data_IF_862514604536
#
_entry.id   IF_862514604536
#
_cell.length_a   1.000
_cell.length_b   1.000
_cell.length_c   1.000
_cell.angle_alpha   90.00
_cell.angle_beta   90.00
_cell.angle_gamma   90.00
#
_symmetry.space_group_name_H-M   'P 1'
#
loop_
_entity.id
_entity.type
_entity.pdbx_description
1 polymer ?
#
# COMPACT_ATOMS: atom_id res chain seq x y z
N UNK A 1 17.05 1.99 -6.16
CA UNK A 1 15.20 1.91 -5.65
C UNK A 1 15.24 0.69 -5.84
N UNK A 2 14.39 0.19 -5.56
CA UNK A 2 13.72 -1.37 -6.35
C UNK A 2 12.66 -1.13 -6.76
N UNK A 3 12.46 -1.16 -8.29
CA UNK A 3 11.54 -1.08 -9.30
C UNK A 3 11.56 -2.27 -9.44
N UNK A 4 10.01 -2.23 -9.98
CA UNK A 4 9.50 -3.72 -10.15
C UNK A 4 8.75 -3.72 -11.88
N UNK A 5 9.76 -3.65 -13.02
CA UNK A 5 9.16 -3.09 -14.60
C UNK A 5 7.81 -3.63 -14.92
N UNK A 6 7.64 -5.43 -14.61
CA UNK A 6 7.07 -5.92 -14.77
C UNK A 6 5.15 -5.56 -14.20
N UNK A 7 5.51 -4.91 -13.15
CA UNK A 7 4.11 -3.95 -12.31
C UNK A 7 4.34 -2.55 -12.89
N UNK A 8 4.96 -2.03 -13.04
CA UNK A 8 5.18 -0.75 -13.60
C UNK A 8 4.12 -0.95 -15.15
N UNK A 9 4.74 -1.99 -15.56
CA UNK A 9 3.65 -1.85 -17.03
C UNK A 9 2.59 -2.74 -17.00
N UNK A 10 2.05 -3.30 -16.18
CA UNK A 10 1.13 -4.07 -15.60
C UNK A 10 0.30 -2.67 -15.09
N UNK A 11 0.84 -1.21 -14.67
CA UNK A 11 0.33 -0.01 -14.03
C UNK A 11 -0.22 0.58 -15.33
N UNK A 12 0.70 0.90 -16.27
CA UNK A 12 0.63 1.54 -17.35
C UNK A 12 -1.04 0.91 -18.32
N UNK A 13 -1.12 -0.31 -18.13
CA UNK A 13 -2.62 -1.02 -18.96
C UNK A 13 -1.42 -2.21 -20.12
N UNK A 14 0.03 -1.86 -20.18
CA UNK A 14 0.06 -2.77 -21.27
C UNK A 14 -0.11 -3.78 -21.12
N UNK A 15 -0.45 -4.77 -21.91
CA UNK A 15 -0.62 -6.30 -22.57
C UNK A 15 -0.12 -6.58 -23.56
N UNK A 16 0.54 -7.57 -22.99
CA UNK A 16 1.92 -8.24 -23.87
C UNK A 16 3.46 -8.17 -24.06
N UNK A 17 3.86 -7.73 -25.37
CA UNK A 17 5.29 -7.12 -24.90
C UNK A 17 5.24 -5.44 -24.93
N UNK A 18 6.31 -4.87 -24.86
CA UNK A 18 6.34 -3.16 -24.86
C UNK A 18 6.81 -3.33 -25.73
N UNK A 19 7.01 -1.52 -26.45
CA UNK A 19 7.29 -1.67 -27.37
C UNK A 19 8.39 -0.64 -26.73
N UNK A 20 9.52 -0.48 -27.13
CA UNK A 20 11.04 0.48 -27.50
C UNK A 20 10.66 1.55 -26.68
N UNK A 21 9.52 2.36 -27.61
CA UNK A 21 9.11 3.55 -26.68
C UNK A 21 8.50 3.87 -25.35
N UNK A 22 7.79 2.06 -25.07
CA UNK A 22 7.01 2.46 -24.13
C UNK A 22 8.26 1.85 -22.95
N UNK A 23 9.47 0.82 -23.16
CA UNK A 23 10.44 0.80 -22.66
C UNK A 23 11.51 2.25 -21.87
N UNK A 24 12.28 2.86 -23.49
CA UNK A 24 12.34 4.02 -23.01
C UNK A 24 11.67 5.18 -22.08
N UNK A 25 10.24 5.16 -22.65
CA UNK A 25 9.62 6.16 -21.14
C UNK A 25 9.35 5.46 -20.11
N UNK A 26 9.79 4.53 -19.78
CA UNK A 26 9.62 3.86 -18.18
C UNK A 26 10.96 4.13 -17.74
N UNK A 27 12.17 3.77 -18.60
CA UNK A 27 13.52 4.05 -18.05
C UNK A 27 13.78 5.71 -17.56
N UNK A 28 13.14 6.43 -18.02
CA UNK A 28 13.35 7.96 -18.34
C UNK A 28 12.23 8.24 -16.99
N UNK A 29 11.00 7.73 -16.95
CA UNK A 29 10.53 8.05 -15.36
C UNK A 29 11.00 6.92 -14.33
N UNK A 30 11.97 6.31 -14.62
CA UNK A 30 12.54 5.26 -13.24
C UNK A 30 13.78 6.47 -12.92
N UNK A 31 14.60 6.89 -14.12
CA UNK A 31 15.45 8.20 -13.37
C UNK A 31 14.94 8.99 -12.81
N UNK A 32 13.56 10.17 -13.09
CA UNK A 32 12.90 10.75 -12.47
C UNK A 32 12.78 10.68 -11.13
N UNK A 33 12.06 9.02 -11.13
CA UNK A 33 11.37 8.52 -9.14
C UNK A 33 12.95 8.51 -8.61
N UNK A 34 14.17 8.49 -9.12
CA UNK A 34 15.47 8.47 -8.03
C UNK A 34 15.89 9.29 -7.96
N UNK A 35 14.94 10.78 -8.19
CA UNK A 35 15.57 11.84 -7.79
C UNK A 35 14.71 12.46 -6.80
N UNK A 36 13.12 11.75 -7.02
CA UNK A 36 12.11 13.02 -6.11
C UNK A 36 11.73 11.63 -5.09
N UNK A 37 11.59 10.65 -5.10
CA UNK A 37 11.20 9.13 -4.11
C UNK A 37 11.72 9.04 -3.19
N UNK A 38 11.50 9.80 -1.72
CA UNK A 38 11.84 9.74 -0.31
C UNK A 38 11.17 8.91 0.70
N UNK A 39 11.05 6.94 0.39
CA UNK A 39 10.45 6.72 1.17
C UNK A 39 10.47 6.72 2.74
N UNK A 40 9.71 6.53 3.24
CA UNK A 40 9.25 6.64 5.12
C UNK A 40 8.41 5.85 5.37
N UNK A 41 8.04 4.98 6.17
CA UNK A 41 7.46 4.11 6.84
C UNK A 41 7.69 4.25 8.32
N UNK A 42 6.46 3.88 9.05
CA UNK A 42 6.47 3.53 10.37
C UNK A 42 5.19 2.61 10.93
N UNK A 43 5.62 2.20 11.75
CA UNK A 43 4.33 1.07 12.23
C UNK A 43 3.97 0.65 13.80
N UNK A 44 3.10 0.29 14.01
CA UNK A 44 2.93 0.26 15.65
C UNK A 44 2.10 -1.28 15.46
N UNK A 45 2.57 -2.03 16.80
CA UNK A 45 2.06 -3.58 17.62
C UNK A 45 1.19 -2.85 18.25
N UNK A 46 0.22 -3.80 18.23
CA UNK A 46 -1.09 -3.56 19.16
C UNK A 46 -1.82 -5.32 19.51
N UNK A 47 -2.25 -5.46 20.47
CA UNK A 47 -2.74 -6.53 20.68
C UNK A 47 -4.22 -6.13 20.39
N UNK A 48 -4.88 -7.30 20.06
CA UNK A 48 -6.69 -7.54 19.13
C UNK A 48 -7.21 -7.39 20.85
N UNK A 49 -8.36 -6.55 20.86
CA UNK A 49 -9.52 -6.83 21.51
C UNK A 49 -10.40 -7.29 20.98
N UNK A 50 -11.26 -8.26 21.67
CA UNK A 50 -12.21 -9.12 21.32
C UNK A 50 -13.75 -8.91 21.06
N UNK A 51 -14.13 -8.06 22.09
CA UNK A 51 -15.21 -7.99 22.03
C UNK A 51 -15.69 -6.00 22.51
N UNK A 52 -15.87 -5.21 21.87
CA UNK A 52 -15.88 -5.69 20.20
C UNK A 52 -14.65 -6.19 19.53
N UNK A 53 -14.36 -6.37 18.34
CA UNK A 53 -13.29 -6.30 17.93
C UNK A 53 -12.46 -4.93 17.78
N UNK A 54 -11.41 -4.55 18.41
CA UNK A 54 -10.97 -3.59 18.00
C UNK A 54 -8.98 -3.88 18.11
N UNK A 55 -8.43 -2.52 17.88
CA UNK A 55 -7.40 -1.70 18.09
C UNK A 55 -6.64 -0.84 18.63
N UNK A 56 -6.15 -0.63 19.49
CA UNK A 56 -5.58 0.54 20.47
C UNK A 56 -6.65 1.28 20.88
N UNK A 57 -8.06 0.13 21.40
CA UNK A 57 -9.25 0.72 22.14
C UNK A 57 -10.29 1.04 21.01
N UNK A 58 -9.67 1.44 19.28
CA UNK A 58 -10.85 2.07 18.17
C UNK A 58 -11.42 0.24 18.19
N UNK A 59 -12.27 0.73 17.57
CA UNK A 59 -13.53 -0.77 17.24
C UNK A 59 -13.59 -0.98 15.18
N UNK A 60 -13.07 -1.89 15.08
CA UNK A 60 -12.87 -2.80 13.79
C UNK A 60 -14.11 -2.66 13.34
N UNK A 61 -14.90 -1.93 12.36
CA UNK A 61 -15.92 -2.27 11.78
C UNK A 61 -16.19 -3.32 10.42
N UNK A 62 -16.74 -4.18 10.19
CA UNK A 62 -16.46 -5.13 9.03
C UNK A 62 -16.70 -6.92 9.28
N UNK A 63 -17.08 -7.51 7.94
CA UNK A 63 -17.16 -8.71 8.24
C UNK A 63 -15.76 -9.09 7.99
N UNK A 64 -14.97 -8.91 6.84
CA UNK A 64 -14.15 -9.17 6.12
C UNK A 64 -13.19 -8.98 7.20
N UNK A 65 -13.01 -7.57 8.00
CA UNK A 65 -11.55 -7.72 8.81
C UNK A 65 -11.81 -8.49 9.82
N UNK A 66 -12.80 -8.81 10.29
CA UNK A 66 -13.04 -9.89 11.63
C UNK A 66 -12.62 -11.36 11.14
N UNK A 67 -13.33 -11.35 10.14
CA UNK A 67 -12.80 -12.92 9.42
C UNK A 67 -11.12 -12.92 8.68
N UNK A 68 -10.87 -11.76 8.46
CA UNK A 68 -9.14 -11.32 8.54
C UNK A 68 -8.31 -11.88 9.45
N UNK A 69 -8.92 -11.20 10.33
CA UNK A 69 -7.88 -11.59 12.19
C UNK A 69 -8.51 -12.47 13.16
N UNK A 70 -9.22 -13.18 12.45
CA UNK A 70 -10.10 -14.35 13.21
C UNK A 70 -8.94 -15.00 13.90
N UNK A 71 -7.91 -15.72 13.07
CA UNK A 71 -6.40 -16.26 13.66
C UNK A 71 -5.37 -15.64 13.90
N UNK A 72 -5.64 -13.96 14.57
CA UNK A 72 -4.20 -13.37 15.05
C UNK A 72 -4.59 -12.58 16.45
N UNK A 73 -3.77 -12.61 17.26
CA UNK A 73 -3.51 -12.02 18.64
C UNK A 73 -3.54 -10.38 18.49
N UNK A 74 -2.59 -10.26 17.87
CA UNK A 74 -1.89 -8.85 17.50
C UNK A 74 -2.14 -8.26 15.86
N UNK A 75 -2.14 -7.20 16.20
CA UNK A 75 -1.84 -6.73 14.32
C UNK A 75 -1.01 -5.59 14.39
N UNK A 76 0.28 -5.38 13.16
CA UNK A 76 0.56 -4.15 13.17
C UNK A 76 -0.29 -2.97 12.23
N UNK A 77 -0.51 -2.02 12.70
CA UNK A 77 -0.78 -1.03 11.62
C UNK A 77 0.73 -0.28 11.11
N UNK A 78 -0.01 -0.61 9.77
CA UNK A 78 1.61 -0.28 9.10
C UNK A 78 1.20 1.51 8.54
N UNK A 79 2.03 2.45 8.17
CA UNK A 79 1.50 3.70 7.04
C UNK A 79 3.28 3.58 5.94
N UNK A 80 2.82 3.93 5.11
CA UNK A 80 4.49 4.00 3.77
C UNK A 80 4.26 5.10 3.17
N UNK A 81 4.90 6.06 2.81
CA UNK A 81 4.84 7.41 1.71
C UNK A 81 6.18 7.36 1.15
N UNK A 82 6.24 7.43 -0.30
CA UNK A 82 7.39 8.15 -0.99
C UNK A 82 7.71 9.79 -0.83
N UNK A 83 6.62 10.51 -0.29
CA UNK A 83 6.56 11.88 0.29
C UNK A 83 6.45 12.74 -1.16
N UNK A 84 6.25 13.60 -0.07
CA UNK A 84 5.61 14.75 -1.22
C UNK A 84 6.16 15.44 -2.53
N UNK A 85 7.60 15.14 -2.35
CA UNK A 85 8.48 15.28 -3.78
C UNK A 85 7.91 14.53 -4.86
N UNK A 86 7.63 13.44 -4.73
CA UNK A 86 6.98 12.51 -5.72
C UNK A 86 6.02 13.28 -6.54
N UNK A 87 5.08 13.41 -5.37
CA UNK A 87 3.85 14.16 -5.86
C UNK A 87 3.85 15.19 -6.54
N UNK A 88 4.32 16.12 -6.10
CA UNK A 88 4.95 17.58 -6.87
C UNK A 88 5.21 16.94 -8.52
N UNK A 89 6.74 16.05 -8.33
CA UNK A 89 7.15 15.95 -9.70
C UNK A 89 6.23 15.14 -10.82
N UNK A 90 4.95 14.53 -9.99
CA UNK A 90 3.89 13.46 -11.08
C UNK A 90 3.34 14.96 -11.63
N UNK A 91 2.57 15.78 -10.57
CA UNK A 91 1.90 16.62 -10.80
C UNK A 91 2.40 17.97 -12.09
N UNK A 92 4.02 18.46 -12.29
CA UNK A 92 4.55 18.75 -12.73
C UNK A 92 4.51 17.92 -14.06
N UNK A 93 5.12 16.84 -14.08
CA UNK A 93 5.19 15.85 -15.53
C UNK A 93 3.98 16.11 -16.16
N UNK A 94 2.74 15.71 -15.38
CA UNK A 94 1.42 15.44 -16.04
C UNK A 94 1.00 16.83 -16.53
N UNK A 95 1.41 18.07 -16.57
CA UNK A 95 1.30 19.12 -17.12
C UNK A 95 2.12 19.31 -18.16
N UNK A 96 3.75 19.29 -18.17
CA UNK A 96 4.65 19.64 -19.33
C UNK A 96 4.61 18.19 -20.18
N UNK A 97 4.68 17.12 -19.64
CA UNK A 97 4.92 15.92 -20.35
C UNK A 97 3.99 14.77 -20.15
N UNK A 98 2.93 14.87 -20.50
CA UNK A 98 1.81 14.00 -19.44
C UNK A 98 2.07 12.24 -19.90
N UNK A 99 2.33 12.44 -20.57
CA UNK A 99 2.89 10.51 -20.97
C UNK A 99 4.11 10.16 -20.09
N UNK A 100 4.94 11.20 -20.16
CA UNK A 100 6.29 11.12 -18.68
C UNK A 100 5.28 11.04 -17.62
N UNK A 101 4.74 12.12 -16.74
CA UNK A 101 3.65 11.62 -15.96
C UNK A 101 2.89 10.60 -15.70
N UNK A 102 2.29 10.16 -16.38
CA UNK A 102 1.90 8.72 -16.51
C UNK A 102 2.84 7.77 -16.13
N UNK A 103 3.95 7.35 -16.67
CA UNK A 103 4.92 6.28 -16.94
C UNK A 103 5.10 6.43 -14.91
N UNK A 104 5.48 7.97 -14.72
CA UNK A 104 6.33 8.44 -13.29
C UNK A 104 5.22 7.65 -12.47
N UNK A 105 4.17 8.43 -12.32
CA UNK A 105 3.03 7.57 -11.53
C UNK A 105 2.55 6.46 -11.13
N UNK A 106 3.07 5.47 -12.57
CA UNK A 106 2.90 4.08 -12.38
C UNK A 106 4.14 3.26 -11.76
N UNK A 107 5.62 3.94 -12.17
CA UNK A 107 7.00 3.76 -11.52
C UNK A 107 6.52 4.32 -9.82
N UNK A 108 6.63 5.16 -9.50
CA UNK A 108 6.35 5.30 -8.05
C UNK A 108 5.02 4.14 -7.30
N UNK A 109 3.86 4.19 -8.15
CA UNK A 109 2.98 3.02 -7.45
C UNK A 109 4.26 1.79 -7.38
N UNK A 110 4.76 0.88 -8.48
CA UNK A 110 5.33 0.12 -8.05
C UNK A 110 6.85 -0.01 -7.17
N UNK A 111 7.04 1.03 -6.82
CA UNK A 111 8.27 1.84 -5.93
C UNK A 111 7.56 1.58 -4.36
N UNK A 112 6.33 2.31 -4.31
CA UNK A 112 5.84 1.71 -3.03
C UNK A 112 5.24 0.80 -2.81
N UNK A 113 4.92 -0.47 -3.68
CA UNK A 113 4.24 -1.72 -2.83
C UNK A 113 5.78 -2.31 -2.92
N UNK A 114 6.78 -2.11 -3.60
CA UNK A 114 7.80 -3.09 -3.01
C UNK A 114 8.62 -2.63 -2.18
N UNK A 115 8.52 -1.37 -1.78
CA UNK A 115 9.23 -0.76 -0.11
C UNK A 115 8.55 -1.37 0.64
N UNK A 116 6.43 -1.28 0.43
CA UNK A 116 6.36 -1.76 1.41
C UNK A 116 6.37 -3.61 1.55
N UNK A 117 6.42 -4.22 0.36
CA UNK A 117 6.18 -5.86 0.69
C UNK A 117 8.08 -6.11 1.54
N UNK A 118 8.68 -5.18 1.65
CA UNK A 118 10.43 -5.55 2.12
C UNK A 118 10.34 -5.00 3.55
N UNK A 119 9.34 -3.92 3.76
CA UNK A 119 9.01 -3.63 5.20
C UNK A 119 7.99 -4.60 5.89
N UNK A 120 7.57 -4.87 5.06
CA UNK A 120 6.59 -6.63 5.77
C UNK A 120 7.33 -7.66 5.81
N UNK A 121 8.65 -8.01 5.07
CA UNK A 121 9.53 -8.96 5.10
C UNK A 121 10.45 -8.24 6.46
N UNK A 122 10.39 -7.30 6.58
CA UNK A 122 11.60 -6.96 7.75
C UNK A 122 10.64 -7.27 9.38
N UNK A 123 9.58 -6.82 8.89
CA UNK A 123 8.28 -7.22 10.32
C UNK A 123 8.22 -8.44 10.40
N UNK A 124 7.76 -9.39 9.58
CA UNK A 124 8.16 -10.51 9.40
C UNK A 124 9.57 -11.63 10.16
N UNK A 125 10.17 -10.80 9.64
CA UNK A 125 11.87 -11.24 10.44
C UNK A 125 12.13 -11.16 11.86
N UNK A 126 11.41 -9.86 12.49
CA UNK A 126 11.09 -9.80 13.85
C UNK A 126 10.30 -10.08 14.94
N UNK A 127 9.19 -10.69 13.88
CA UNK A 127 8.32 -11.19 14.97
C UNK A 127 8.43 -12.75 15.08
N UNK A 128 8.09 -13.16 16.45
CA UNK A 128 7.79 -14.65 16.57
C UNK A 128 6.56 -15.38 15.69
N UNK A 129 5.88 -14.80 15.90
CA UNK A 129 4.29 -14.97 14.97
C UNK A 129 4.20 -14.77 13.36
N UNK A 130 3.26 -15.57 12.93
CA UNK A 130 3.44 -15.25 11.53
C UNK A 130 2.39 -14.56 10.84
N UNK A 131 2.82 -13.64 9.66
CA UNK A 131 2.40 -12.47 9.39
C UNK A 131 1.28 -12.65 8.24
N UNK A 132 -0.11 -12.10 8.91
CA UNK A 132 -0.84 -11.90 7.52
C UNK A 132 -0.60 -11.22 6.30
N UNK A 133 -0.87 -11.66 5.01
CA UNK A 133 -0.74 -10.48 3.93
C UNK A 133 -1.32 -8.69 4.59
N UNK A 134 -1.52 -7.51 3.99
CA UNK A 134 -1.59 -6.36 4.13
C UNK A 134 -3.10 -6.30 4.32
N UNK A 135 -4.12 -5.65 4.57
CA UNK A 135 -5.27 -5.32 4.84
C UNK A 135 -5.58 -3.70 5.05
N UNK A 136 -6.13 -3.08 3.78
CA UNK A 136 -6.49 -1.87 4.33
C UNK A 136 -7.68 -1.56 3.98
N UNK A 137 -8.15 0.18 5.03
CA UNK A 137 -9.36 0.47 4.50
C UNK A 137 -10.10 0.52 3.25
N UNK A 138 -11.52 0.67 3.03
CA UNK A 138 -12.01 0.06 1.61
C UNK A 138 -11.72 -1.17 1.10
N UNK A 139 -11.02 -1.64 1.49
CA UNK A 139 -10.91 -3.34 0.86
C UNK A 139 -12.13 -4.32 1.43
N UNK A 140 -13.17 -4.82 0.82
CA UNK A 140 -14.51 -5.59 1.06
C UNK A 140 -15.35 -4.31 1.55
N UNK A 141 -16.19 -5.28 3.22
CA UNK A 141 -16.58 -3.92 3.88
C UNK A 141 -16.20 -3.48 4.42
N UNK A 142 -14.63 -3.04 4.89
CA UNK A 142 -13.88 -2.73 5.68
C UNK A 142 -13.96 -1.15 5.50
N UNK A 143 -14.72 0.18 6.32
CA UNK A 143 -14.76 1.28 6.02
C UNK A 143 -13.86 2.02 6.12
N UNK A 144 -13.79 3.16 4.96
CA UNK A 144 -12.89 3.76 4.46
C UNK A 144 -12.69 4.96 5.61
N UNK A 145 -13.26 5.18 5.92
CA UNK A 145 -13.73 6.27 7.07
C UNK A 145 -13.14 5.43 8.47
N UNK A 146 -12.39 4.30 8.52
CA UNK A 146 -11.83 4.22 9.54
C UNK A 146 -10.10 4.28 9.73
N UNK A 147 -9.61 4.71 7.88
CA UNK A 147 -8.78 5.51 7.96
C UNK A 147 -8.36 6.67 8.50
N UNK A 148 -9.15 7.51 9.44
CA UNK A 148 -8.70 8.29 10.00
C UNK A 148 -8.45 7.97 11.73
N UNK A 149 -8.83 6.69 11.65
CA UNK A 149 -8.10 5.77 13.28
C UNK A 149 -6.73 5.19 13.08
N UNK A 150 -6.58 4.85 11.81
CA UNK A 150 -5.02 4.20 11.83
C UNK A 150 -4.35 5.40 11.38
N UNK A 151 -4.39 6.42 10.93
CA UNK A 151 -3.49 7.94 10.75
C UNK A 151 -3.36 8.09 12.12
N UNK A 152 -4.55 8.45 13.07
CA UNK A 152 -4.11 9.16 14.60
C UNK A 152 -3.29 8.38 15.11
N UNK A 153 -3.64 6.44 14.82
CA UNK A 153 -3.51 5.56 16.25
C UNK A 153 -1.21 5.33 15.91
N UNK A 154 -1.43 5.82 14.48
CA UNK A 154 0.15 5.67 14.10
C UNK A 154 0.63 6.89 14.27
N UNK A 155 0.22 8.20 14.56
CA UNK A 155 0.90 9.79 14.61
C UNK A 155 1.53 10.05 12.78
N UNK A 156 1.35 9.53 11.71
CA UNK A 156 1.61 9.83 10.86
C UNK A 156 1.83 10.63 10.23
N UNK A 157 1.25 11.94 10.65
CA UNK A 157 1.60 13.01 10.32
C UNK A 157 2.71 13.48 11.05
N UNK A 158 3.30 13.57 12.17
CA UNK A 158 4.50 13.31 13.25
C UNK A 158 5.29 12.58 12.21
N UNK A 159 5.38 11.62 12.32
CA UNK A 159 6.38 10.11 11.89
C UNK A 159 7.06 10.61 10.49
N UNK A 160 6.02 10.63 9.90
CA UNK A 160 6.37 10.36 7.98
C UNK A 160 5.47 11.40 7.32
N UNK A 161 4.79 12.25 7.69
CA UNK A 161 4.58 13.24 7.11
C UNK A 161 2.90 13.16 6.04
N UNK A 162 2.61 11.97 6.15
CA UNK A 162 1.14 12.02 5.84
C UNK A 162 -0.16 11.84 6.71
N UNK A 163 -0.80 13.03 5.95
CA UNK A 163 -2.09 13.35 6.62
C UNK A 163 -3.60 12.81 5.76
N UNK A 164 -4.49 12.60 6.30
CA UNK A 164 -5.72 12.96 5.62
C UNK A 164 -6.42 14.26 5.53
N UNK A 165 -7.30 13.78 4.14
CA UNK A 165 -7.81 15.38 3.88
C UNK A 165 -9.59 14.70 4.30
N UNK A 166 -10.44 15.88 4.17
CA UNK A 166 -11.90 15.40 4.33
C UNK A 166 -11.99 14.79 3.66
N UNK A 167 -11.85 14.08 2.29
CA UNK A 167 -12.57 13.24 1.40
C UNK A 167 -11.88 11.86 1.58
N UNK A 168 -11.10 11.48 3.08
CA UNK A 168 -10.51 10.32 3.04
C UNK A 168 -9.32 9.81 2.61
N UNK A 169 -8.65 10.98 1.47
CA UNK A 169 -7.78 10.57 0.75
C UNK A 169 -6.27 10.76 1.44
N UNK A 170 -5.30 10.04 1.26
CA UNK A 170 -4.04 10.33 1.83
C UNK A 170 -3.14 11.45 1.02
N UNK A 171 -2.50 11.90 1.53
CA UNK A 171 -1.98 13.34 1.56
C UNK A 171 -0.31 13.37 2.20
N UNK A 172 0.90 12.83 1.45
CA UNK A 172 1.10 12.54 -0.23
C UNK A 172 0.17 11.43 -0.64
N UNK A 173 -0.36 11.65 -2.00
CA UNK A 173 -1.14 10.36 -2.76
C UNK A 173 -0.44 9.23 -2.87
N UNK A 174 1.32 9.53 -2.92
CA UNK A 174 1.89 8.00 -2.86
C UNK A 174 2.18 7.66 -1.38
N UNK A 175 0.93 7.03 -0.87
CA UNK A 175 1.01 6.45 0.62
C UNK A 175 0.15 5.54 0.87
N UNK A 176 0.07 4.82 1.63
CA UNK A 176 -0.50 3.43 2.29
C UNK A 176 -1.04 3.90 3.72
N UNK A 177 -1.98 3.29 3.93
CA UNK A 177 -2.13 2.80 5.63
C UNK A 177 -2.61 0.72 5.22
N UNK A 178 -1.94 0.36 6.46
CA UNK A 178 -3.16 -1.01 6.26
C UNK A 178 -2.46 -1.52 7.74
N UNK A 179 -3.64 -3.07 7.88
CA UNK A 179 -3.09 -3.40 9.01
C UNK A 179 -2.54 -5.40 8.49
N UNK A 180 -1.31 -5.48 9.52
CA UNK A 180 -0.77 -6.97 8.94
C UNK A 180 -0.97 -7.65 10.63
N UNK A 181 -2.34 -8.86 10.09
CA UNK A 181 -2.29 -9.24 11.25
C UNK A 181 -1.38 -10.65 12.07
N UNK A 182 -0.85 -10.67 13.12
CA UNK A 182 0.02 -11.56 13.38
C UNK A 182 -0.52 -12.42 14.36
N UNK A 183 -0.41 -13.74 14.14
CA UNK A 183 -0.60 -15.02 14.95
C UNK A 183 -0.04 -15.94 14.88
N UNK A 184 0.22 -17.46 15.77
CA UNK A 184 0.86 -18.20 15.41
C UNK A 184 0.10 -19.59 14.39
N UNK A 185 -0.86 -19.32 14.46
CA UNK A 185 -1.76 -19.51 13.24
C UNK A 185 -2.33 -19.32 12.32
N UNK A 186 -1.49 -17.61 12.15
CA UNK A 186 -1.84 -17.14 10.93
C UNK A 186 -1.59 -17.87 9.64
N UNK A 187 -3.11 -17.86 8.73
CA UNK A 187 -2.69 -18.89 7.44
C UNK A 187 -2.73 -17.79 6.51
N UNK A 188 -1.38 -17.25 6.20
CA UNK A 188 -1.55 -15.97 5.11
C UNK A 188 -1.15 -16.85 3.78
N UNK A 189 -2.03 -17.55 2.47
CA UNK A 189 -1.54 -17.29 1.79
C UNK A 189 -1.61 -15.95 0.79
N UNK A 190 -0.34 -15.37 0.43
CA UNK A 190 -0.27 -14.06 0.17
C UNK A 190 -1.52 -13.63 -1.99
N UNK A 191 -2.67 -13.95 -0.79
CA UNK A 191 -3.62 -14.24 -1.76
C UNK A 191 -4.33 -12.36 -2.23
N UNK A 192 -4.06 -11.49 -1.78
CA UNK A 192 -4.23 -10.33 -1.80
C UNK A 192 -5.04 -9.56 -3.01
N UNK A 193 -4.78 -9.30 -3.87
CA UNK A 193 -5.27 -9.33 -5.27
C UNK A 193 -6.26 -10.71 -5.72
N UNK A 194 -5.28 -11.52 -5.32
CA UNK A 194 -6.35 -13.10 -6.22
C UNK A 194 -6.88 -13.59 -5.40
N UNK A 195 -7.00 -13.02 -4.09
CA UNK A 195 -8.26 -13.45 -3.30
C UNK A 195 -9.49 -12.97 -3.45
N UNK A 196 -9.47 -11.35 -4.20
CA UNK A 196 -9.83 -10.47 -4.17
C UNK A 196 -11.49 -10.63 -5.07
N UNK A 197 -12.67 -10.87 -4.82
CA UNK A 197 -13.63 -11.17 -5.09
C UNK A 197 -14.38 -10.63 -6.13
N UNK A 198 -13.63 -8.87 -6.95
CA UNK A 198 -14.09 -7.95 -7.72
C UNK A 198 -13.46 -8.13 -9.11
N UNK A 199 -14.81 -9.03 -9.81
CA UNK A 199 -14.68 -10.00 -11.02
C UNK A 199 -14.33 -8.48 -12.12
N UNK A 200 -14.44 -7.36 -12.11
CA UNK A 200 -13.58 -6.43 -13.43
C UNK A 200 -13.12 -5.14 -12.57
N UNK A 201 -11.98 -5.96 -12.02
CA UNK A 201 -11.00 -5.00 -11.63
C UNK A 201 -9.72 -4.54 -12.64
N UNK A 202 -9.86 -3.50 -12.93
CA UNK A 202 -8.45 -3.40 -14.36
C UNK A 202 -6.78 -3.76 -13.73
N UNK A 203 -7.12 -3.50 -12.43
CA UNK A 203 -6.22 -3.97 -11.58
C UNK A 203 -5.66 -5.37 -11.42
N UNK A 204 -6.37 -6.48 -11.33
CA UNK A 204 -6.35 -7.26 -11.01
C UNK A 204 -4.99 -8.60 -11.33
N UNK A 205 -4.56 -8.78 -10.68
CA UNK A 205 -3.08 -9.72 -10.82
C UNK A 205 -3.96 -11.36 -11.49
N UNK A 206 -3.47 -11.56 -12.75
CA UNK A 206 -3.80 -12.62 -13.82
C UNK A 206 -3.00 -13.64 -12.63
N UNK A 207 -3.34 -15.26 -11.93
CA UNK A 207 -2.58 -16.02 -11.62
C UNK A 207 -2.23 -16.41 -13.43
N UNK A 208 -0.58 -16.77 -13.05
CA UNK A 208 0.48 -17.48 -14.48
C UNK A 208 0.51 -18.96 -13.66
#
# INVERSE_FOLDING_TARGET
MKTNRRETLRYLGVKGAPDERTLALVERAEQEAEACVFPRFTFRLFPLGREPLSVGGTPLEGADIAAYLKDCDEVYLIAATLGFEAEKRINFLMQSSPALGVALDAVCTSVLESFLDEQCQKLQEGSKKRLKPRFSCGYGDFPLSQQRDMVRLLDTGRKIGVFLSESLMLAPQKSVTALVGAGERARGKSEGCLACGKKDCAFKKELK
#
